data_IF_496664498568
#
_entry.id   IF_496664498568
#
_cell.length_a   1.000
_cell.length_b   1.000
_cell.length_c   1.000
_cell.angle_alpha   90.00
_cell.angle_beta   90.00
_cell.angle_gamma   90.00
#
_symmetry.space_group_name_H-M   'P 1'
#
loop_
_entity.id
_entity.type
_entity.pdbx_description
1 polymer ?
#
# COMPACT_ATOMS: atom_id res chain seq x y z
N UNK A 1 3.49 -0.04 -23.03
CA UNK A 1 3.59 0.96 -24.47
C UNK A 1 2.85 1.87 -23.44
N UNK A 2 3.52 3.26 -24.05
CA UNK A 2 2.61 4.79 -23.38
C UNK A 2 1.35 4.82 -24.55
N UNK A 3 0.49 5.32 -23.96
CA UNK A 3 -0.84 5.99 -24.40
C UNK A 3 -0.88 6.72 -25.39
N UNK A 4 -0.91 6.53 -26.34
CA UNK A 4 -0.66 7.43 -27.37
C UNK A 4 -2.03 8.36 -27.82
N UNK A 5 -3.04 8.16 -27.29
CA UNK A 5 -4.58 8.75 -27.15
C UNK A 5 -5.55 8.54 -25.95
N UNK A 6 -6.31 9.47 -25.79
CA UNK A 6 -7.66 9.41 -25.02
C UNK A 6 -7.91 8.20 -25.15
N UNK A 7 -8.28 8.34 -26.65
CA UNK A 7 -9.29 6.76 -26.83
C UNK A 7 -8.27 5.66 -26.76
N UNK A 8 -7.16 4.87 -26.65
CA UNK A 8 -6.54 4.15 -26.45
C UNK A 8 -6.10 4.29 -24.89
N UNK A 9 -6.10 4.82 -24.11
CA UNK A 9 -6.39 4.66 -22.62
C UNK A 9 -7.52 4.68 -21.98
N UNK A 10 -8.30 4.74 -22.79
CA UNK A 10 -9.99 4.65 -22.05
C UNK A 10 -10.55 2.83 -22.53
N UNK A 11 -9.54 2.55 -23.60
CA UNK A 11 -10.15 1.34 -23.81
C UNK A 11 -9.23 0.04 -22.61
N UNK A 12 -7.76 0.68 -22.70
CA UNK A 12 -7.04 0.09 -21.54
C UNK A 12 -7.55 0.13 -19.87
N UNK A 13 -8.13 1.30 -19.81
CA UNK A 13 -8.63 1.24 -18.39
C UNK A 13 -10.13 0.55 -17.96
N UNK A 14 -11.07 0.27 -19.33
CA UNK A 14 -12.02 -0.13 -19.14
C UNK A 14 -11.78 -1.71 -18.69
N UNK A 15 -10.50 -1.99 -20.29
CA UNK A 15 -10.28 -3.25 -19.44
C UNK A 15 -10.02 -3.94 -18.50
N UNK A 16 -9.05 -3.26 -17.94
CA UNK A 16 -8.58 -3.41 -16.76
C UNK A 16 -9.57 -3.70 -15.57
N UNK A 17 -10.61 -2.39 -15.55
CA UNK A 17 -11.77 -2.33 -15.00
C UNK A 17 -12.79 -4.09 -14.45
N UNK A 18 -12.90 -4.32 -15.91
CA UNK A 18 -13.38 -5.21 -16.39
C UNK A 18 -12.64 -6.35 -15.52
N UNK A 19 -11.22 -6.74 -15.80
CA UNK A 19 -10.21 -7.97 -15.21
C UNK A 19 -10.52 -7.80 -13.42
N UNK A 20 -10.91 -6.20 -13.47
CA UNK A 20 -10.80 -5.91 -12.02
C UNK A 20 -11.88 -6.72 -11.06
N UNK A 21 -13.60 -6.26 -12.01
CA UNK A 21 -14.68 -6.65 -11.53
C UNK A 21 -14.74 -8.21 -11.85
N UNK A 22 -13.93 -8.92 -12.54
CA UNK A 22 -13.99 -10.63 -12.46
C UNK A 22 -13.73 -10.89 -11.68
N UNK A 23 -12.49 -10.52 -10.76
CA UNK A 23 -11.69 -10.67 -9.18
C UNK A 23 -12.10 -10.29 -8.06
N UNK A 24 -12.84 -9.09 -7.86
CA UNK A 24 -13.19 -8.29 -6.96
C UNK A 24 -14.73 -7.60 -6.84
N UNK A 25 -15.06 -7.41 -5.67
CA UNK A 25 -16.42 -6.60 -5.80
C UNK A 25 -16.67 -5.64 -6.85
N UNK A 26 -17.76 -5.79 -7.80
CA UNK A 26 -17.51 -4.63 -8.85
C UNK A 26 -17.80 -3.53 -8.60
N UNK A 27 -16.87 -2.50 -9.46
CA UNK A 27 -17.00 -1.21 -9.22
C UNK A 27 -17.67 -1.12 -11.03
N UNK A 28 -18.57 0.01 -10.74
CA UNK A 28 -19.40 0.63 -11.75
C UNK A 28 -18.88 2.22 -12.49
N UNK A 29 -18.04 2.15 -12.47
CA UNK A 29 -17.13 3.47 -12.98
C UNK A 29 -17.51 4.10 -14.36
N UNK A 30 -17.74 4.92 -14.79
CA UNK A 30 -17.32 6.36 -15.54
C UNK A 30 -16.50 6.60 -16.11
N UNK A 31 -15.46 6.13 -16.66
CA UNK A 31 -14.00 6.41 -16.81
C UNK A 31 -14.45 7.78 -17.93
N UNK A 32 -14.33 8.90 -17.62
CA UNK A 32 -14.68 10.20 -18.22
C UNK A 32 -13.33 10.87 -18.13
N UNK A 33 -12.36 11.73 -18.73
CA UNK A 33 -10.58 12.01 -18.93
C UNK A 33 -10.44 12.48 -17.54
N UNK A 34 -11.62 13.58 -16.76
CA UNK A 34 -10.43 13.20 -15.54
C UNK A 34 -10.29 12.74 -14.86
N UNK A 35 -11.31 11.27 -14.86
CA UNK A 35 -11.56 10.04 -13.99
C UNK A 35 -9.96 9.47 -14.48
N UNK A 36 -9.70 9.08 -15.78
CA UNK A 36 -8.60 8.34 -16.65
C UNK A 36 -7.17 9.50 -15.90
N UNK A 37 -7.22 10.78 -15.90
CA UNK A 37 -5.87 11.58 -15.44
C UNK A 37 -6.04 11.22 -14.12
N UNK A 38 -6.73 11.08 -12.98
CA UNK A 38 -6.64 10.99 -11.83
C UNK A 38 -6.29 9.32 -11.51
N UNK A 39 -6.20 8.27 -12.09
CA UNK A 39 -6.25 6.83 -12.06
C UNK A 39 -4.37 6.80 -12.14
N UNK A 40 -4.01 7.60 -13.53
CA UNK A 40 -2.59 7.94 -14.38
C UNK A 40 -1.64 8.97 -13.44
N UNK A 41 -2.25 9.44 -12.52
CA UNK A 41 -1.81 10.04 -11.53
C UNK A 41 -0.88 9.25 -10.28
N UNK A 42 -2.17 8.77 -9.61
CA UNK A 42 -2.26 7.98 -8.75
C UNK A 42 -1.19 6.73 -9.40
N UNK A 43 -1.52 5.61 -9.78
CA UNK A 43 -0.50 4.48 -10.73
C UNK A 43 0.77 5.40 -10.51
N UNK A 44 1.20 6.58 -11.33
CA UNK A 44 2.53 7.43 -11.00
C UNK A 44 2.77 7.46 -9.83
N UNK A 45 2.29 7.21 -8.84
CA UNK A 45 2.27 7.85 -7.45
C UNK A 45 3.02 6.07 -6.85
N UNK A 46 1.82 5.50 -6.94
CA UNK A 46 2.42 4.41 -6.92
C UNK A 46 3.57 3.37 -6.94
N UNK A 47 3.83 3.67 -8.00
CA UNK A 47 5.36 3.19 -9.33
C UNK A 47 5.98 4.27 -8.47
N UNK A 48 6.11 5.65 -7.91
CA UNK A 48 7.40 5.88 -7.24
C UNK A 48 7.77 5.19 -6.10
N UNK A 49 9.39 5.38 -5.49
CA UNK A 49 9.85 4.67 -4.63
C UNK A 49 8.98 5.62 -3.66
N UNK A 50 8.92 5.17 -2.21
CA UNK A 50 8.15 5.82 -1.24
C UNK A 50 7.08 6.78 -1.71
N UNK A 51 6.23 6.38 -2.70
CA UNK A 51 5.34 7.39 -3.14
C UNK A 51 3.71 6.95 -2.79
N UNK A 52 3.69 8.20 -1.62
CA UNK A 52 2.29 8.21 -0.81
C UNK A 52 1.32 9.72 -1.59
N UNK A 53 -0.05 9.27 -1.16
CA UNK A 53 -1.12 10.07 -2.04
C UNK A 53 -2.00 10.39 -1.26
N UNK A 54 -2.43 12.10 -1.09
CA UNK A 54 -3.81 12.15 -0.20
C UNK A 54 -4.53 12.54 -1.22
N UNK A 55 -5.62 11.72 -0.98
CA UNK A 55 -6.88 12.01 -2.18
C UNK A 55 -7.31 13.39 -1.44
N UNK A 56 -7.47 14.44 -2.07
CA UNK A 56 -8.54 15.50 -1.76
C UNK A 56 -9.69 15.84 -2.57
N UNK A 57 -11.24 15.91 -2.14
CA UNK A 57 -12.19 15.99 -3.11
C UNK A 57 -13.36 15.83 -2.37
N UNK A 58 -14.73 16.31 -3.03
CA UNK A 58 -15.96 15.81 -2.42
C UNK A 58 -16.17 14.50 -2.35
N UNK A 59 -17.03 14.15 -1.31
CA UNK A 59 -17.62 12.60 -1.28
C UNK A 59 -18.43 12.54 -2.40
N UNK A 60 -18.49 10.86 -2.89
CA UNK A 60 -18.74 10.35 -4.12
C UNK A 60 -17.75 10.86 -5.98
N UNK A 61 -16.82 11.65 -5.76
CA UNK A 61 -15.84 11.27 -6.70
C UNK A 61 -15.18 10.32 -6.93
N UNK A 62 -15.07 8.88 -6.74
CA UNK A 62 -14.61 7.88 -6.73
C UNK A 62 -13.74 7.52 -6.49
N UNK A 63 -13.02 9.09 -5.40
CA UNK A 63 -11.33 8.95 -4.81
C UNK A 63 -10.99 7.12 -4.61
N UNK A 64 -11.65 6.19 -3.23
CA UNK A 64 -11.40 4.78 -3.29
C UNK A 64 -11.26 4.13 -4.39
N UNK A 65 -12.30 4.02 -5.38
CA UNK A 65 -12.35 3.32 -6.27
C UNK A 65 -11.33 3.12 -7.30
N UNK A 66 -10.79 4.77 -7.75
CA UNK A 66 -9.94 4.83 -8.73
C UNK A 66 -8.80 4.55 -8.10
N UNK A 67 -8.68 4.39 -6.77
CA UNK A 67 -7.31 4.12 -6.24
C UNK A 67 -6.76 2.71 -5.87
N UNK A 68 -8.13 1.77 -5.52
CA UNK A 68 -8.31 0.62 -6.20
C UNK A 68 -7.74 0.04 -7.59
N UNK A 69 -8.20 1.13 -8.60
CA UNK A 69 -8.19 0.36 -9.88
C UNK A 69 -6.78 0.93 -10.20
N UNK A 70 -6.37 1.73 -9.64
CA UNK A 70 -4.76 1.78 -9.74
C UNK A 70 -3.65 0.84 -9.20
N UNK A 71 -4.35 0.67 -7.81
CA UNK A 71 -3.53 -0.35 -7.47
C UNK A 71 -3.57 -1.95 -7.81
N UNK A 72 -4.74 -2.09 -8.77
CA UNK A 72 -4.84 -3.57 -9.70
C UNK A 72 -3.84 -3.51 -10.98
N UNK A 73 -3.93 -2.23 -11.43
CA UNK A 73 -3.13 -1.94 -12.33
C UNK A 73 -1.50 -2.33 -12.18
N UNK A 74 -1.30 -1.76 -11.43
CA UNK A 74 0.13 -1.50 -10.36
C UNK A 74 0.98 -2.69 -9.79
N UNK A 75 -0.57 -4.39 -9.67
CA UNK A 75 -0.40 -5.36 -9.05
C UNK A 75 -0.52 -5.52 -7.23
N UNK A 76 -0.41 -4.47 -6.62
CA UNK A 76 -0.71 -4.17 -5.66
C UNK A 76 -2.04 -4.63 -4.64
N UNK A 77 -1.96 -5.54 -3.85
CA UNK A 77 -2.89 -6.00 -2.67
C UNK A 77 -3.45 -4.92 -2.60
N UNK A 78 -4.48 -4.43 -2.03
CA UNK A 78 -5.51 -3.55 -1.49
C UNK A 78 -5.67 -3.90 -0.09
N UNK A 79 -5.26 -2.96 1.11
CA UNK A 79 -5.65 -3.31 2.30
C UNK A 79 -6.18 -2.11 2.71
N UNK A 80 -7.52 -2.33 3.19
CA UNK A 80 -8.17 -1.01 3.75
C UNK A 80 -8.63 -1.52 5.32
N UNK A 81 -8.57 -0.39 6.45
CA UNK A 81 -8.91 -0.91 7.93
C UNK A 81 -10.11 -0.94 7.74
N UNK A 82 -11.11 -2.24 8.55
CA UNK A 82 -12.38 -2.27 8.46
C UNK A 82 -12.81 -1.88 10.00
N UNK A 83 -13.10 -0.76 10.40
CA UNK A 83 -13.91 -0.68 11.60
C UNK A 83 -14.44 -1.53 12.15
N UNK A 84 -14.22 -2.07 13.52
CA UNK A 84 -15.29 -2.69 14.21
C UNK A 84 -15.62 -2.17 15.46
N UNK A 85 -16.25 -2.61 16.16
CA UNK A 85 -16.86 -1.53 17.80
C UNK A 85 -15.62 -1.99 18.70
N UNK A 86 -15.59 -0.83 18.95
CA UNK A 86 -13.93 -1.25 19.94
C UNK A 86 -12.76 -1.15 19.04
N UNK A 87 -12.98 -1.05 17.69
CA UNK A 87 -11.19 -0.20 17.25
C UNK A 87 -10.38 0.42 17.91
N UNK A 88 -9.52 0.21 18.29
CA UNK A 88 -8.85 0.79 18.67
C UNK A 88 -7.23 0.96 17.99
N UNK A 89 -6.53 1.84 18.92
CA UNK A 89 -4.82 1.89 18.75
C UNK A 89 -4.53 0.31 18.16
N UNK A 90 -4.19 -0.69 19.44
CA UNK A 90 -3.82 -1.81 19.19
C UNK A 90 -4.28 -2.87 18.23
N UNK A 91 -5.32 -2.73 17.67
CA UNK A 91 -5.85 -3.33 16.27
C UNK A 91 -5.56 -2.86 14.99
N UNK A 92 -5.17 -1.29 15.00
CA UNK A 92 -4.20 -1.02 14.04
C UNK A 92 -2.93 -1.00 14.33
N UNK A 93 -1.89 -1.13 14.88
CA UNK A 93 -0.66 -2.10 15.12
C UNK A 93 -0.71 -3.40 14.27
N UNK A 94 -1.59 -4.02 15.05
CA UNK A 94 -1.68 -5.62 14.31
C UNK A 94 -2.36 -5.33 13.17
N UNK A 95 -2.81 -4.81 12.39
CA UNK A 95 -3.38 -4.96 10.71
C UNK A 95 -1.73 -4.31 10.40
N UNK A 96 -1.26 -3.54 10.84
CA UNK A 96 0.02 -2.68 10.26
C UNK A 96 1.19 -3.86 10.16
N UNK A 97 1.12 -4.41 11.38
CA UNK A 97 2.26 -5.18 11.76
C UNK A 97 2.15 -6.76 10.31
N UNK A 98 1.00 -6.79 10.27
CA UNK A 98 0.23 -7.80 9.36
C UNK A 98 0.83 -7.55 7.73
N UNK A 99 0.98 -6.28 7.44
CA UNK A 99 1.26 -5.62 6.53
C UNK A 99 3.04 -5.49 6.17
N UNK A 100 3.52 -5.37 7.46
CA UNK A 100 5.22 -5.16 7.16
C UNK A 100 5.52 -6.51 7.46
N UNK A 101 5.00 -7.99 8.00
CA UNK A 101 5.53 -9.32 7.76
C UNK A 101 5.43 -9.67 6.25
N UNK A 102 3.77 -9.02 5.22
CA UNK A 102 3.65 -9.22 3.85
C UNK A 102 4.69 -8.82 3.15
N UNK A 103 4.72 -7.77 3.02
CA UNK A 103 5.58 -7.21 2.28
C UNK A 103 6.98 -7.34 2.20
N UNK A 104 7.86 -7.44 3.86
CA UNK A 104 8.93 -7.59 3.98
C UNK A 104 9.22 -8.92 3.97
N UNK A 105 8.77 -10.30 4.21
CA UNK A 105 8.92 -11.26 4.28
C UNK A 105 8.69 -11.68 3.19
N UNK A 106 7.42 -11.66 2.68
CA UNK A 106 7.14 -12.42 1.42
C UNK A 106 7.41 -11.66 -0.25
N UNK A 107 7.61 -10.15 0.24
CA UNK A 107 7.71 -9.33 -0.91
C UNK A 107 6.45 -9.20 -1.81
N UNK A 108 4.84 -9.37 -1.48
CA UNK A 108 4.04 -8.97 -1.91
C UNK A 108 4.13 -7.38 -1.65
N UNK A 109 3.25 -7.12 -2.70
CA UNK A 109 3.32 -5.44 -2.67
C UNK A 109 1.86 -5.09 -2.26
N UNK A 110 1.70 -4.32 -1.42
CA UNK A 110 0.54 -3.31 -1.06
C UNK A 110 -0.02 -2.16 -1.02
N UNK A 111 -1.13 -1.78 -1.33
CA UNK A 111 -1.47 -0.45 -0.51
C UNK A 111 -2.04 -0.52 0.37
N UNK A 112 -1.76 0.59 1.57
CA UNK A 112 -2.94 0.59 2.30
C UNK A 112 -3.50 1.86 2.48
N UNK A 113 -4.85 1.82 1.95
CA UNK A 113 -6.06 2.42 2.01
C UNK A 113 -6.12 3.06 2.90
N UNK A 114 -6.35 4.03 3.79
CA UNK A 114 -7.17 4.79 4.68
C UNK A 114 -7.63 5.90 4.26
N UNK A 115 -9.34 5.87 5.00
CA UNK A 115 -10.24 7.09 4.90
C UNK A 115 -10.05 7.83 6.25
N UNK A 116 -10.51 8.99 6.27
CA UNK A 116 -11.10 10.03 7.21
C UNK A 116 -11.99 9.35 8.44
N UNK A 117 -13.24 9.01 7.50
CA UNK A 117 -13.91 8.31 8.43
C UNK A 117 -13.41 6.96 9.34
N UNK A 118 -12.24 6.71 8.67
CA UNK A 118 -11.23 5.45 9.65
C UNK A 118 -10.51 5.53 10.84
N UNK A 119 -10.15 6.88 10.66
CA UNK A 119 -9.21 7.92 11.91
C UNK A 119 -10.44 8.05 13.09
N UNK A 120 -10.37 6.98 13.90
CA UNK A 120 -11.44 7.09 15.05
C UNK A 120 -10.75 8.01 16.09
N UNK A 121 -9.34 7.96 16.31
CA UNK A 121 -8.46 8.61 17.27
C UNK A 121 -7.39 9.02 16.78
N UNK A 122 -6.83 10.16 17.16
CA UNK A 122 -6.05 11.55 16.55
C UNK A 122 -4.62 10.39 16.56
N UNK A 123 -4.58 9.46 17.32
CA UNK A 123 -3.54 8.79 17.35
C UNK A 123 -2.74 7.92 16.58
N UNK A 124 -4.87 7.64 15.59
CA UNK A 124 -3.52 6.51 14.88
C UNK A 124 -2.65 7.82 13.37
N UNK A 125 -2.96 8.60 13.02
CA UNK A 125 -2.29 9.42 12.37
C UNK A 125 -0.59 9.54 12.91
N UNK A 126 -0.31 9.76 14.02
CA UNK A 126 0.66 9.20 14.93
C UNK A 126 1.83 8.43 14.25
N UNK A 127 0.85 7.03 14.06
CA UNK A 127 1.52 5.69 13.21
C UNK A 127 1.85 5.59 11.91
N UNK A 128 0.39 6.57 11.14
CA UNK A 128 0.35 6.99 9.56
C UNK A 128 1.87 7.83 9.80
N UNK A 129 2.13 8.78 10.58
CA UNK A 129 3.41 9.47 10.60
C UNK A 129 4.74 8.84 10.00
N UNK A 130 4.91 8.00 11.46
CA UNK A 130 5.93 6.59 11.79
C UNK A 130 6.37 6.09 10.73
N UNK A 131 5.00 5.48 9.69
CA UNK A 131 5.20 4.60 8.52
C UNK A 131 5.72 5.40 7.04
N UNK A 132 5.20 6.84 7.42
CA UNK A 132 5.79 7.62 6.22
C UNK A 132 6.97 8.22 6.40
N UNK A 133 7.29 8.50 7.84
CA UNK A 133 8.95 9.53 8.01
C UNK A 133 9.99 8.58 7.85
N UNK A 134 10.08 7.65 9.15
CA UNK A 134 11.31 6.38 8.75
C UNK A 134 10.49 5.16 8.64
N UNK A 135 9.04 4.98 8.26
CA UNK A 135 9.13 3.65 8.23
C UNK A 135 9.06 2.42 8.99
N UNK A 136 9.34 3.37 10.34
CA UNK A 136 9.29 2.17 11.62
C UNK A 136 8.82 2.92 12.53
N UNK A 137 7.78 1.89 13.30
CA UNK A 137 6.97 2.35 14.09
C UNK A 137 6.81 1.44 15.36
N UNK A 138 7.42 2.24 16.22
CA UNK A 138 7.42 1.46 17.86
C UNK A 138 6.77 0.62 18.57
N UNK A 139 7.66 -0.56 19.04
CA UNK A 139 6.47 -1.37 19.58
C UNK A 139 4.95 -2.05 18.60
N UNK A 140 5.85 -2.19 17.33
CA UNK A 140 5.10 -2.28 16.28
C UNK A 140 5.12 -3.88 16.02
N UNK A 141 6.31 -5.13 16.10
CA UNK A 141 6.55 -6.33 15.83
C UNK A 141 6.61 -6.64 17.35
N UNK A 142 6.10 -7.80 17.72
CA UNK A 142 7.19 -8.77 19.31
C UNK A 142 8.60 -8.95 18.80
N UNK A 143 9.28 -9.16 20.12
CA UNK A 143 10.74 -10.04 19.73
C UNK A 143 10.76 -11.30 18.56
N UNK A 144 9.93 -12.04 19.08
CA UNK A 144 9.36 -13.20 18.20
C UNK A 144 9.57 -12.76 16.86
N UNK A 145 8.86 -11.76 16.23
CA UNK A 145 8.41 -11.44 15.07
C UNK A 145 9.43 -10.88 14.84
N UNK A 146 10.37 -10.31 14.76
CA UNK A 146 11.55 -9.27 14.82
C UNK A 146 12.89 -10.81 14.68
N UNK A 147 12.98 -11.51 15.45
CA UNK A 147 13.83 -12.61 14.77
C UNK A 147 13.41 -13.19 14.18
N UNK A 148 11.98 -13.79 13.93
CA UNK A 148 11.58 -14.43 12.37
C UNK A 148 12.06 -13.51 10.96
N UNK A 149 12.20 -12.22 11.26
CA UNK A 149 12.30 -11.28 10.25
C UNK A 149 13.66 -11.26 9.51
N UNK A 150 14.74 -11.41 11.17
CA UNK A 150 16.14 -11.27 10.56
C UNK A 150 15.96 -12.59 9.82
N UNK A 151 15.74 -13.87 10.56
CA UNK A 151 16.37 -15.36 10.11
C UNK A 151 15.19 -15.09 8.40
N UNK A 152 14.41 -14.59 8.14
CA UNK A 152 13.39 -14.61 6.87
C UNK A 152 14.34 -13.82 5.91
N UNK A 153 15.20 -12.70 6.60
CA UNK A 153 15.80 -11.85 5.18
C UNK A 153 16.92 -12.18 5.00
N UNK A 154 17.70 -12.84 6.27
CA UNK A 154 19.16 -12.81 6.20
C UNK A 154 20.11 -13.63 4.74
N UNK A 155 19.40 -14.53 3.69
CA UNK A 155 19.56 -14.89 2.68
C UNK A 155 19.47 -13.66 1.74
N UNK A 156 18.80 -13.08 1.91
CA UNK A 156 18.64 -12.01 0.61
C UNK A 156 19.81 -10.75 1.04
N UNK A 157 19.97 -10.68 2.60
CA UNK A 157 20.78 -10.18 2.69
C UNK A 157 22.12 -10.37 2.28
N UNK A 158 22.60 -11.67 2.71
CA UNK A 158 23.72 -12.16 2.02
C UNK A 158 24.30 -12.22 0.48
N UNK A 159 22.64 -12.69 -0.40
CA UNK A 159 22.91 -12.03 -1.63
C UNK A 159 22.98 -10.92 -2.04
N UNK A 160 23.01 -9.68 -1.10
CA UNK A 160 23.22 -8.19 -1.59
C UNK A 160 24.78 -7.85 -1.30
N UNK A 161 25.18 -8.85 -0.77
CA UNK A 161 26.55 -8.68 -0.64
C UNK A 161 26.79 -7.92 0.99
N UNK A 162 25.87 -7.82 2.04
CA UNK A 162 25.71 -7.24 3.11
C UNK A 162 26.61 -8.03 4.10
N UNK A 163 26.79 -7.31 5.27
CA UNK A 163 27.70 -8.10 6.55
C UNK A 163 26.10 -9.01 6.98
N UNK A 164 26.08 -10.04 7.40
CA UNK A 164 25.22 -10.64 8.15
C UNK A 164 24.70 -10.92 9.61
N UNK A 165 24.91 -9.30 9.72
CA UNK A 165 24.52 -8.57 11.06
C UNK A 165 22.64 -8.13 11.19
N UNK A 166 22.36 -7.73 12.65
CA UNK A 166 21.09 -7.64 13.04
C UNK A 166 20.78 -6.70 12.33
N UNK A 167 21.46 -5.56 12.33
CA UNK A 167 21.52 -3.97 12.27
C UNK A 167 20.97 -4.22 10.54
N UNK A 168 21.99 -4.66 9.60
CA UNK A 168 21.07 -4.92 7.96
C UNK A 168 20.43 -5.66 7.93
N UNK A 169 19.68 -6.74 8.56
CA UNK A 169 18.83 -7.30 8.52
C UNK A 169 17.72 -6.99 8.88
N UNK A 170 17.75 -5.68 9.67
CA UNK A 170 16.53 -4.80 9.65
C UNK A 170 15.95 -3.60 8.82
N UNK A 171 17.63 -2.82 8.60
CA UNK A 171 17.32 -2.02 7.46
C UNK A 171 16.97 -2.35 6.34
N UNK A 172 17.66 -3.53 5.81
CA UNK A 172 17.27 -3.87 4.73
C UNK A 172 15.65 -4.56 4.74
N UNK A 173 14.98 -4.80 5.42
CA UNK A 173 13.49 -5.09 5.95
C UNK A 173 12.89 -4.08 5.74
N UNK A 174 13.33 -2.86 6.66
CA UNK A 174 12.47 -1.84 6.20
C UNK A 174 12.57 -0.60 4.73
N UNK A 175 13.48 -1.40 4.11
CA UNK A 175 13.85 -0.27 3.04
C UNK A 175 12.61 -0.86 2.23
N UNK A 176 12.84 -2.54 2.12
CA UNK A 176 11.78 -3.37 1.70
C UNK A 176 10.27 -2.99 1.93
N UNK A 177 9.90 -2.84 3.02
CA UNK A 177 8.72 -2.59 3.60
C UNK A 177 8.07 -1.47 2.50
N UNK A 178 9.34 -0.23 3.14
CA UNK A 178 9.22 1.30 2.44
C UNK A 178 8.76 1.28 0.91
N UNK A 179 9.44 0.43 0.36
CA UNK A 179 9.44 -0.11 -1.65
C UNK A 179 7.98 -0.67 -1.95
N UNK A 180 7.33 -1.58 -1.18
CA UNK A 180 6.44 -2.28 -1.42
C UNK A 180 5.14 -1.95 -0.96
N UNK A 181 4.96 -1.41 0.31
CA UNK A 181 3.79 -0.74 1.01
C UNK A 181 3.28 0.70 0.63
N UNK A 182 2.84 0.68 0.13
CA UNK A 182 2.29 2.14 -0.91
C UNK A 182 0.88 2.45 -0.46
#
# INVERSE_FOLDING_TARGET
MPAVSWVSLNKILVEALDNYNELNAAMNLVLFEAAMMHICRINRILESPRGNALLIGVGGSGKQSLSRLAAFISSLEVFQVTLRKGYAIGDLKVDLASLYLKTGLKGIGLMFLMTDAQVVEEKFLVLVNDLLASGEIPDLLSDDEVEQVINGVRSEVKGCGLEDSRDNCWSFFIDKVRRLLK
#
